data_IF_075591431617
#
_entry.id   IF_075591431617
#
_cell.length_a   1.000
_cell.length_b   1.000
_cell.length_c   1.000
_cell.angle_alpha   90.00
_cell.angle_beta   90.00
_cell.angle_gamma   90.00
#
_symmetry.space_group_name_H-M   'P 1'
#
loop_
_entity.id
_entity.type
_entity.pdbx_description
1 polymer ?
#
# COMPACT_ATOMS: atom_id res chain seq x y z
N UNK A 1 -8.88 -16.10 -3.43
CA UNK A 1 -7.56 -15.19 -3.13
C UNK A 1 -6.34 -15.84 -2.69
N UNK A 2 -5.66 -15.95 -3.41
CA UNK A 2 -4.37 -16.39 -2.93
C UNK A 2 -3.19 -15.13 -2.93
N UNK A 3 -2.48 -15.17 -1.48
CA UNK A 3 -1.56 -14.35 -1.56
C UNK A 3 -0.23 -14.48 -0.95
N UNK A 4 0.18 -14.18 -2.15
CA UNK A 4 1.77 -14.00 -2.44
C UNK A 4 2.52 -13.06 -1.80
N UNK A 5 3.10 -13.16 -0.11
CA UNK A 5 4.10 -12.04 0.18
C UNK A 5 5.67 -11.94 -0.68
N UNK A 6 5.80 -10.98 -1.27
CA UNK A 6 7.73 -10.99 -1.64
C UNK A 6 8.27 -11.03 -0.26
N UNK A 7 9.03 -11.88 0.02
CA UNK A 7 9.94 -12.12 0.88
C UNK A 7 11.33 -11.62 1.05
N UNK A 8 11.33 -10.14 -0.14
CA UNK A 8 12.77 -9.76 -0.60
C UNK A 8 13.77 -10.76 -1.23
N UNK A 9 14.97 -10.12 -1.37
CA UNK A 9 16.43 -10.64 -1.49
C UNK A 9 17.12 -10.17 -0.40
N UNK A 10 18.32 -10.98 -0.09
CA UNK A 10 19.00 -9.78 0.77
C UNK A 10 20.13 -8.96 0.10
N UNK A 11 20.24 -7.55 0.57
CA UNK A 11 21.12 -6.64 -0.35
C UNK A 11 21.81 -6.43 0.28
N UNK A 12 23.15 -6.34 -0.24
CA UNK A 12 24.73 -5.41 0.53
C UNK A 12 24.61 -4.01 0.37
N UNK A 13 24.80 -3.29 1.42
CA UNK A 13 24.59 -2.22 1.27
C UNK A 13 25.64 -1.51 0.91
N UNK A 14 26.21 -0.46 -0.24
CA UNK A 14 26.90 -0.05 -0.69
C UNK A 14 26.31 1.15 -1.76
N UNK A 15 27.02 2.50 -1.15
CA UNK A 15 25.90 3.65 -1.57
C UNK A 15 25.99 4.73 -2.89
N UNK A 16 25.15 5.11 -3.58
CA UNK A 16 24.80 6.45 -4.43
C UNK A 16 23.68 5.76 -5.21
N UNK A 17 22.87 6.76 -5.30
CA UNK A 17 21.50 6.83 -5.79
C UNK A 17 21.39 7.05 -7.15
N UNK A 18 22.05 5.73 -8.12
CA UNK A 18 21.86 5.88 -9.20
C UNK A 18 20.32 4.67 -8.80
N UNK A 19 19.18 5.03 -9.62
CA UNK A 19 17.81 4.13 -10.11
C UNK A 19 18.20 2.49 -9.88
N UNK A 20 18.79 1.82 -8.96
CA UNK A 20 18.92 0.58 -9.67
C UNK A 20 17.45 -0.53 -9.84
N UNK A 21 17.75 -0.40 -10.96
CA UNK A 21 16.83 -1.43 -11.38
C UNK A 21 16.30 -2.28 -10.83
N UNK A 22 17.44 -3.28 -9.79
CA UNK A 22 16.37 -4.52 -8.98
C UNK A 22 16.48 -4.09 -7.45
N UNK A 23 16.04 -3.12 -7.32
CA UNK A 23 15.72 -2.50 -5.90
C UNK A 23 14.50 -1.60 -5.81
N UNK A 24 13.69 -1.54 -4.85
CA UNK A 24 12.60 -1.07 -4.35
C UNK A 24 11.22 -1.07 -5.39
N UNK A 25 10.66 0.04 -5.70
CA UNK A 25 9.61 -0.38 -6.84
C UNK A 25 9.74 -1.11 -7.94
N UNK A 26 10.67 -1.00 -8.79
CA UNK A 26 11.18 -1.48 -9.79
C UNK A 26 11.50 -3.15 -9.90
N UNK A 27 12.03 -3.09 -8.21
CA UNK A 27 11.92 -4.96 -8.01
C UNK A 27 10.91 -5.77 -7.94
N UNK A 28 9.60 -4.82 -7.42
CA UNK A 28 8.12 -5.53 -7.73
C UNK A 28 7.53 -5.84 -8.85
N UNK A 29 7.88 -4.61 -9.87
CA UNK A 29 7.48 -5.24 -11.36
C UNK A 29 8.15 -6.22 -12.13
N UNK A 30 9.37 -6.07 -11.94
CA UNK A 30 10.43 -7.49 -12.45
C UNK A 30 10.07 -8.71 -11.48
N UNK A 31 9.98 -8.79 -10.20
CA UNK A 31 9.06 -10.17 -9.80
C UNK A 31 8.02 -10.37 -10.20
N UNK A 32 6.90 -9.28 -10.19
CA UNK A 32 5.53 -9.73 -10.70
C UNK A 32 5.65 -10.28 -12.54
N UNK A 33 6.63 -9.61 -12.85
CA UNK A 33 6.55 -10.18 -14.45
C UNK A 33 7.34 -11.45 -14.02
N UNK A 34 8.00 -12.17 -13.48
CA UNK A 34 8.69 -13.65 -13.24
C UNK A 34 7.35 -14.15 -12.84
N UNK A 35 6.78 -13.93 -12.17
CA UNK A 35 5.33 -14.87 -11.69
C UNK A 35 4.56 -15.09 -12.83
N UNK A 36 4.74 -14.08 -13.67
CA UNK A 36 3.43 -14.21 -15.14
C UNK A 36 2.38 -14.46 -14.53
N UNK A 37 1.99 -13.71 -13.85
CA UNK A 37 0.50 -13.14 -13.63
C UNK A 37 -0.30 -12.30 -14.54
N UNK A 38 -0.70 -13.72 -15.64
CA UNK A 38 -1.41 -13.00 -16.88
C UNK A 38 -3.08 -12.82 -16.65
N UNK A 39 -3.55 -11.92 -16.75
CA UNK A 39 -4.97 -11.46 -16.70
C UNK A 39 -5.65 -12.41 -16.99
N UNK A 40 -6.30 -12.98 -16.16
CA UNK A 40 -7.22 -14.15 -16.35
C UNK A 40 -8.67 -13.68 -15.87
N UNK A 41 -9.88 -13.78 -16.46
CA UNK A 41 -10.97 -12.99 -16.50
C UNK A 41 -11.86 -13.93 -14.94
N UNK A 42 -12.01 -13.01 -14.26
CA UNK A 42 -12.63 -13.18 -12.90
C UNK A 42 -11.44 -13.54 -11.86
N UNK A 43 -10.12 -13.35 -12.13
CA UNK A 43 -8.79 -13.43 -11.38
C UNK A 43 -8.50 -11.86 -10.73
N UNK A 44 -8.71 -11.71 -9.77
CA UNK A 44 -8.05 -10.47 -9.43
C UNK A 44 -6.75 -10.83 -8.30
N UNK A 45 -5.61 -10.09 -8.61
CA UNK A 45 -4.92 -10.23 -7.89
C UNK A 45 -4.53 -8.82 -6.96
N UNK A 46 -3.49 -9.29 -5.52
CA UNK A 46 -3.82 -8.02 -4.67
C UNK A 46 -1.85 -8.35 -4.34
N UNK A 47 -1.19 -7.39 -4.49
CA UNK A 47 -0.08 -7.35 -3.80
C UNK A 47 0.16 -5.94 -2.49
N UNK A 48 0.91 -6.78 -1.99
CA UNK A 48 1.21 -6.33 -0.20
C UNK A 48 2.81 -5.58 -0.40
N UNK A 49 2.95 -4.68 -0.12
CA UNK A 49 4.30 -3.85 -0.21
C UNK A 49 4.74 -3.53 1.04
N UNK A 50 5.78 -3.46 1.46
CA UNK A 50 6.18 -2.46 2.61
C UNK A 50 6.58 -0.94 2.15
N UNK A 51 6.66 0.44 3.15
CA UNK A 51 7.44 1.45 3.00
C UNK A 51 8.73 1.87 2.01
N UNK A 52 9.39 0.76 1.62
CA UNK A 52 10.36 0.78 0.33
C UNK A 52 10.16 0.88 -0.67
N UNK A 53 9.24 -0.59 -0.78
CA UNK A 53 8.79 -0.73 -1.82
C UNK A 53 7.69 -0.29 -2.95
N UNK A 54 7.02 0.50 -1.55
CA UNK A 54 5.74 1.28 -2.59
C UNK A 54 5.89 2.90 -2.52
N UNK A 55 5.26 3.10 -3.79
CA UNK A 55 5.47 4.55 -4.24
C UNK A 55 3.97 4.62 -5.51
N UNK A 56 3.84 5.55 -5.57
CA UNK A 56 2.37 6.66 -6.07
C UNK A 56 2.83 5.70 -7.75
N UNK A 57 3.77 5.84 -8.14
CA UNK A 57 4.52 5.49 -9.55
C UNK A 57 4.06 3.81 -9.80
N UNK A 58 4.52 2.89 -8.98
CA UNK A 58 4.46 1.91 -8.52
C UNK A 58 2.99 1.39 -8.65
N UNK A 59 1.88 1.98 -8.02
CA UNK A 59 0.50 1.15 -7.63
C UNK A 59 -0.32 1.82 -9.39
N UNK A 60 0.07 2.20 -9.39
CA UNK A 60 -0.34 3.27 -10.85
C UNK A 60 0.10 1.87 -11.99
N UNK A 61 1.18 1.81 -12.27
CA UNK A 61 1.61 0.83 -12.79
C UNK A 61 1.08 -0.51 -12.79
N UNK A 62 0.65 -1.04 -11.47
CA UNK A 62 0.19 -2.40 -10.95
C UNK A 62 -1.56 -2.32 -11.00
N UNK A 63 -2.20 -1.32 -10.96
CA UNK A 63 -3.29 -0.52 -11.68
C UNK A 63 -3.68 -0.85 -12.73
N UNK A 64 -2.93 -0.22 -13.94
CA UNK A 64 -2.70 -0.10 -15.79
C UNK A 64 -2.80 -1.98 -15.68
N UNK A 65 -2.02 -2.94 -14.86
CA UNK A 65 -1.68 -4.30 -14.89
C UNK A 65 -3.36 -4.90 -14.56
N UNK A 66 -4.39 -4.32 -13.84
CA UNK A 66 -5.23 -4.82 -13.26
C UNK A 66 -4.85 -5.73 -12.37
N UNK A 67 -3.71 -5.49 -11.63
CA UNK A 67 -3.12 -5.80 -9.95
C UNK A 67 -3.34 -4.81 -8.93
N UNK A 68 -4.65 -5.18 -7.91
CA UNK A 68 -4.39 -4.38 -6.61
C UNK A 68 -3.00 -4.34 -5.79
N UNK A 69 -3.43 -3.48 -4.87
CA UNK A 69 -1.93 -3.28 -4.23
C UNK A 69 -2.50 -2.55 -3.21
N UNK A 70 -2.09 -2.74 -1.82
CA UNK A 70 -1.84 -2.18 -0.85
C UNK A 70 -0.28 -1.89 0.00
N UNK A 71 -0.05 -1.14 0.34
CA UNK A 71 1.02 -0.91 1.13
C UNK A 71 1.29 0.34 1.77
N UNK A 72 1.96 0.26 3.40
CA UNK A 72 2.69 1.63 3.58
C UNK A 72 3.31 2.39 2.49
N UNK A 73 3.16 3.36 2.95
CA UNK A 73 4.15 4.36 2.49
C UNK A 73 4.82 6.19 3.23
N UNK A 74 5.93 6.15 2.67
CA UNK A 74 6.60 7.37 3.43
C UNK A 74 5.71 8.32 2.89
N UNK A 75 5.49 9.76 3.65
CA UNK A 75 4.72 10.60 3.38
C UNK A 75 5.38 11.63 2.45
N UNK A 76 6.82 11.40 2.66
CA UNK A 76 7.49 12.46 1.72
C UNK A 76 7.54 11.93 0.01
N UNK A 77 6.72 10.63 -0.26
CA UNK A 77 7.19 10.07 -1.65
C UNK A 77 6.36 10.88 -1.91
N UNK A 78 6.80 11.54 -3.81
CA UNK A 78 6.40 12.20 -4.93
C UNK A 78 5.53 11.54 -5.26
N UNK A 79 3.89 12.38 -4.96
CA UNK A 79 3.00 12.29 -5.36
C UNK A 79 1.63 11.96 -4.46
N UNK A 80 2.30 11.30 -3.05
CA UNK A 80 1.51 11.30 -2.09
C UNK A 80 0.88 12.63 -1.79
N UNK A 81 -0.56 12.56 -1.50
CA UNK A 81 -0.97 13.69 -1.32
C UNK A 81 -0.50 14.39 0.25
N UNK A 82 0.27 15.62 0.12
CA UNK A 82 0.66 15.73 1.71
C UNK A 82 -0.77 16.51 2.56
N UNK A 83 -1.77 16.81 2.63
CA UNK A 83 -2.76 17.09 3.66
C UNK A 83 -3.42 15.46 4.04
N UNK A 84 -3.05 14.53 3.82
CA UNK A 84 -3.23 13.12 4.28
C UNK A 84 -2.15 12.81 5.14
N UNK A 85 -0.65 12.96 4.98
CA UNK A 85 0.28 13.12 5.71
C UNK A 85 0.54 14.00 7.32
N UNK A 86 -0.06 13.12 8.27
CA UNK A 86 0.28 13.23 9.41
C UNK A 86 1.36 13.42 10.26
N UNK A 87 1.87 14.30 10.82
CA UNK A 87 3.33 14.33 11.34
C UNK A 87 3.15 14.59 12.50
N UNK A 88 2.51 14.54 13.48
CA UNK A 88 2.00 14.23 14.57
C UNK A 88 2.84 13.15 15.32
N UNK A 89 3.26 12.74 16.39
CA UNK A 89 4.27 11.49 16.56
C UNK A 89 3.66 10.64 17.60
N UNK A 90 2.74 11.94 18.20
CA UNK A 90 1.66 11.87 19.00
C UNK A 90 0.18 11.58 18.83
N UNK A 91 -0.74 10.86 19.73
CA UNK A 91 -2.18 10.62 18.88
C UNK A 91 -2.61 12.14 20.09
N UNK A 92 -3.20 12.84 19.28
CA UNK A 92 -3.89 14.03 19.88
C UNK A 92 -5.24 13.24 20.58
N UNK A 93 -5.29 14.03 21.59
CA UNK A 93 -6.65 13.81 22.69
C UNK A 93 -8.12 13.41 22.28
N UNK A 94 -7.89 14.26 21.02
CA UNK A 94 -9.22 14.63 20.25
C UNK A 94 -9.72 13.32 19.52
N UNK A 95 -9.00 12.70 19.23
CA UNK A 95 -9.12 11.10 18.89
C UNK A 95 -9.81 10.08 19.29
N UNK A 96 -11.18 10.46 19.86
CA UNK A 96 -11.80 9.43 20.47
C UNK A 96 -11.58 8.04 20.81
N UNK A 97 -11.51 6.86 21.65
CA UNK A 97 -11.08 5.75 21.85
C UNK A 97 -11.60 4.62 21.32
N UNK A 98 -12.74 4.62 20.25
CA UNK A 98 -13.29 3.64 20.11
C UNK A 98 -13.61 3.52 18.47
N UNK A 99 -13.28 4.58 17.55
CA UNK A 99 -13.26 4.41 16.10
C UNK A 99 -11.53 4.27 15.84
N UNK A 100 -11.15 3.03 15.41
CA UNK A 100 -10.06 2.73 15.19
C UNK A 100 -9.19 3.18 13.97
N UNK A 101 -10.24 4.22 13.01
CA UNK A 101 -9.36 4.63 12.04
C UNK A 101 -10.14 5.75 11.85
N UNK A 102 -9.47 6.72 11.65
CA UNK A 102 -10.00 8.60 11.46
C UNK A 102 -9.22 8.09 9.68
N UNK A 103 -9.87 7.41 8.91
CA UNK A 103 -9.95 7.51 7.50
C UNK A 103 -9.71 8.96 7.19
N UNK A 104 -8.96 9.56 6.44
CA UNK A 104 -8.47 10.79 5.62
C UNK A 104 -8.38 10.43 4.60
N UNK A 105 -9.33 9.68 3.73
CA UNK A 105 -9.32 9.01 2.67
C UNK A 105 -8.97 9.63 1.44
N UNK A 106 -8.16 10.42 0.94
CA UNK A 106 -8.16 11.23 -0.27
C UNK A 106 -7.86 9.76 -1.22
N UNK A 107 -8.42 10.26 -2.33
CA UNK A 107 -8.47 9.64 -3.69
C UNK A 107 -7.20 10.10 -4.60
N UNK A 108 -6.53 10.15 -4.81
CA UNK A 108 -5.51 10.30 -5.52
C UNK A 108 -6.24 10.56 -7.21
N UNK A 109 -6.07 9.04 -7.72
CA UNK A 109 -7.23 8.73 -8.78
C UNK A 109 -9.01 7.86 -8.35
N UNK A 110 -9.80 7.88 -8.98
CA UNK A 110 -11.09 6.69 -8.96
C UNK A 110 -10.75 5.75 -8.14
N UNK A 111 -9.83 5.12 -8.62
CA UNK A 111 -9.15 3.93 -8.18
C UNK A 111 -7.94 3.41 -6.82
N UNK A 112 -7.78 4.73 -6.79
CA UNK A 112 -6.32 5.07 -5.81
C UNK A 112 -6.90 5.90 -4.35
N UNK A 113 -6.26 5.29 -3.40
CA UNK A 113 -6.49 5.91 -2.18
C UNK A 113 -5.34 6.13 -1.04
N UNK A 114 -5.37 6.94 -0.86
CA UNK A 114 -4.89 7.56 0.30
C UNK A 114 -5.17 7.33 1.90
N UNK A 115 -4.68 6.88 3.06
CA UNK A 115 -5.09 6.81 4.13
C UNK A 115 -4.08 7.19 5.25
N UNK A 116 -4.76 7.19 6.27
CA UNK A 116 -3.59 6.76 7.89
C UNK A 116 -4.45 6.41 8.45
N UNK A 117 -3.70 5.08 9.28
CA UNK A 117 -3.68 4.44 10.52
C UNK A 117 -3.21 4.96 11.75
N UNK A 118 -3.70 5.00 12.53
CA UNK A 118 -3.52 5.82 14.20
C UNK A 118 -3.77 4.25 15.34
N UNK A 119 -2.39 4.07 15.33
CA UNK A 119 -2.31 3.23 16.47
C UNK A 119 -1.46 4.14 17.46
N UNK A 120 -0.39 3.63 17.52
CA UNK A 120 0.75 5.20 18.62
C UNK A 120 1.68 5.82 17.71
N UNK A 121 1.88 5.83 16.64
CA UNK A 121 2.24 6.81 15.63
C UNK A 121 1.59 6.32 14.39
N UNK A 122 0.76 7.93 13.60
CA UNK A 122 0.36 7.83 12.27
C UNK A 122 1.09 6.38 11.64
N UNK A 123 0.67 5.72 10.85
CA UNK A 123 1.13 4.99 9.74
C UNK A 123 -0.07 5.52 8.31
N UNK A 124 1.19 5.64 7.27
CA UNK A 124 0.46 6.16 6.14
C UNK A 124 0.88 4.97 4.99
N UNK A 125 -0.81 5.36 4.48
CA UNK A 125 -1.35 3.84 3.16
C UNK A 125 -1.23 4.53 2.24
N UNK A 126 -0.94 3.52 1.18
CA UNK A 126 -1.75 3.52 -0.33
C UNK A 126 -2.17 2.30 -0.64
N UNK A 127 -3.27 2.49 -1.22
CA UNK A 127 -4.15 1.32 -1.82
C UNK A 127 -4.82 1.45 -3.10
N UNK A 128 -5.07 0.42 -4.08
CA UNK A 128 -5.91 0.61 -4.91
C UNK A 128 -7.18 -0.31 -4.27
N UNK A 129 -8.24 -0.53 -5.36
CA UNK A 129 -9.45 -1.13 -5.33
C UNK A 129 -10.25 -1.44 -3.72
N UNK A 130 -10.06 -0.41 -3.00
CA UNK A 130 -10.10 -0.06 -1.75
C UNK A 130 -11.89 0.41 -1.99
N UNK A 131 -12.89 -0.04 -1.69
CA UNK A 131 -14.37 0.44 -1.51
C UNK A 131 -14.09 1.02 -0.15
N UNK A 132 -15.01 2.04 -0.15
CA UNK A 132 -15.11 2.63 1.43
C UNK A 132 -16.25 2.49 1.55
N UNK A 133 -17.33 1.49 1.19
CA UNK A 133 -18.19 0.74 2.14
C UNK A 133 -18.07 0.70 3.10
N UNK A 134 -18.21 0.92 4.55
CA UNK A 134 -17.97 -0.16 5.70
C UNK A 134 -18.77 -1.61 5.78
N UNK A 135 -17.89 -2.36 5.59
CA UNK A 135 -17.65 -4.04 5.51
C UNK A 135 -17.41 -4.73 7.05
N UNK A 136 -18.26 -5.29 7.74
CA UNK A 136 -17.78 -5.75 8.92
C UNK A 136 -17.41 -7.08 8.78
N UNK A 137 -16.30 -7.31 8.94
CA UNK A 137 -15.41 -8.84 9.11
C UNK A 137 -15.98 -9.05 9.85
N UNK A 138 -17.10 -10.43 9.24
CA UNK A 138 -17.73 -11.60 10.66
C UNK A 138 -17.03 -12.38 10.58
N UNK A 139 -16.63 -12.69 12.09
CA UNK A 139 -16.26 -14.14 12.71
C UNK A 139 -16.25 -15.01 11.96
N UNK A 140 -15.98 -15.70 11.65
CA UNK A 140 -15.80 -17.69 10.84
C UNK A 140 -15.68 -18.23 12.17
N UNK A 141 -16.81 -17.65 13.25
CA UNK A 141 -16.59 -19.01 14.28
C UNK A 141 -17.55 -20.32 13.60
N UNK A 142 -16.73 -20.99 13.38
CA UNK A 142 -17.12 -22.44 13.07
C UNK A 142 -17.47 -23.57 14.10
N UNK A 143 -18.86 -23.77 14.16
CA UNK A 143 -19.10 -24.75 15.46
C UNK A 143 -18.68 -26.48 15.01
#
# INVERSE_FOLDING_TARGET
MRLEVYCGKAQQVNSQQSVDPNSGPAAVVRNLEACSLHPQDDVYHLVVTDRFYTSVQLVFQLLHRKVYSVGTIMGDRVGYPQHVVEKNHDRTQTCTSRDYTHDSGKTICPQMTAVVWWDRKPVQFLGTGSSRGMETCRTYLQM
#
